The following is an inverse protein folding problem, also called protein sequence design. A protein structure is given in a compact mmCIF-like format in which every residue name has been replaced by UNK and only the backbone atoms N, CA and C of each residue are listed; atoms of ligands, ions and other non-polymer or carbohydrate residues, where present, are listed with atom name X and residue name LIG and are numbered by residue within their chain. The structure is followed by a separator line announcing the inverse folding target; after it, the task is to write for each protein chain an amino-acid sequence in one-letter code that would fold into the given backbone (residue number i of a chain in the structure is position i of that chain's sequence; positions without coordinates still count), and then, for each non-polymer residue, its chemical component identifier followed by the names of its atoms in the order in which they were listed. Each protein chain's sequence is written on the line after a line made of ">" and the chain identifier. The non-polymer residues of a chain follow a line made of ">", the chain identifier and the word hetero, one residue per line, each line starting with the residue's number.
data_IF_111809843221
#
_entry.id   IF_111809843221
#
_cell.length_a   1.000
_cell.length_b   1.000
_cell.length_c   1.000
_cell.angle_alpha   90.00
_cell.angle_beta   90.00
_cell.angle_gamma   90.00
#
_symmetry.space_group_name_H-M   'P 1'
#
loop_
_entity.id
_entity.type
_entity.pdbx_description
1 polymer ?
#
# COMPACT_ATOMS: atom_id res chain seq x y z
N UNK A 1 11.66 -11.88 -8.72
CA UNK A 1 12.54 -12.27 -8.52
C UNK A 1 13.00 -13.24 -7.48
N UNK A 2 13.83 -14.17 -7.57
CA UNK A 2 15.05 -14.80 -6.45
C UNK A 2 15.90 -14.36 -6.82
N UNK A 3 16.65 -13.35 -5.69
CA UNK A 3 18.23 -12.93 -5.38
C UNK A 3 18.95 -13.75 -4.25
N UNK A 4 19.53 -14.23 -4.77
CA UNK A 4 20.36 -15.38 -4.13
C UNK A 4 22.07 -14.98 -4.35
N UNK A 5 22.54 -14.56 -3.13
CA UNK A 5 23.94 -13.90 -2.64
C UNK A 5 25.10 -14.98 -2.74
N UNK A 6 24.85 -16.68 -2.26
CA UNK A 6 25.63 -17.01 -2.03
C UNK A 6 25.65 -18.11 -3.12
N UNK A 7 26.77 -18.68 -3.83
CA UNK A 7 26.50 -19.58 -4.67
C UNK A 7 25.92 -21.03 -4.67
N UNK A 8 25.73 -21.40 -2.92
CA UNK A 8 25.15 -22.43 -2.28
C UNK A 8 23.68 -22.07 -1.78
N UNK A 9 23.19 -21.00 -2.02
CA UNK A 9 21.84 -20.66 -1.90
C UNK A 9 21.57 -20.52 -3.50
N UNK A 10 22.13 -20.02 -4.54
CA UNK A 10 21.94 -19.77 -5.68
C UNK A 10 21.48 -21.28 -6.50
N UNK A 11 22.32 -21.96 -6.73
CA UNK A 11 22.11 -23.99 -6.96
C UNK A 11 20.54 -24.71 -5.83
N UNK A 12 20.94 -24.00 -4.87
CA UNK A 12 19.72 -24.93 -3.84
C UNK A 12 18.46 -24.45 -4.88
N UNK A 13 18.12 -22.79 -5.06
CA UNK A 13 17.15 -22.16 -5.18
C UNK A 13 16.82 -22.45 -7.00
N UNK A 14 18.10 -22.70 -7.63
CA UNK A 14 17.47 -23.06 -9.28
C UNK A 14 17.09 -24.69 -9.26
N UNK A 15 17.74 -25.79 -7.80
CA UNK A 15 16.79 -26.78 -7.90
C UNK A 15 15.55 -27.13 -7.46
N UNK A 16 15.70 -26.18 -6.51
CA UNK A 16 13.78 -25.91 -6.40
C UNK A 16 13.07 -25.71 -7.54
N UNK A 17 13.12 -24.89 -8.23
CA UNK A 17 12.73 -24.32 -9.69
C UNK A 17 13.10 -25.33 -10.51
N UNK A 18 14.03 -26.17 -10.83
CA UNK A 18 13.63 -27.29 -11.96
C UNK A 18 12.66 -28.44 -10.86
N UNK A 19 12.66 -28.70 -10.09
CA UNK A 19 12.11 -29.79 -9.30
C UNK A 19 10.38 -28.96 -9.08
N UNK A 20 10.22 -27.62 -9.85
CA UNK A 20 8.58 -26.91 -9.79
C UNK A 20 8.28 -27.15 -11.44
N UNK A 21 9.40 -27.24 -12.11
CA UNK A 21 9.34 -27.47 -13.64
C UNK A 21 9.43 -25.67 -13.97
N UNK A 22 10.31 -24.75 -13.50
CA UNK A 22 10.27 -23.52 -14.04
C UNK A 22 11.31 -22.72 -13.89
N UNK A 23 12.03 -23.65 -14.54
CA UNK A 23 13.89 -23.13 -14.47
C UNK A 23 13.76 -22.82 -16.13
N UNK A 24 12.82 -23.08 -17.01
CA UNK A 24 12.68 -22.60 -18.44
C UNK A 24 12.32 -21.15 -17.98
N UNK A 25 13.22 -19.81 -17.70
CA UNK A 25 12.93 -18.64 -17.22
C UNK A 25 14.30 -18.11 -17.53
N UNK A 26 14.27 -16.58 -17.32
CA UNK A 26 15.73 -15.76 -17.22
C UNK A 26 16.55 -16.16 -16.22
N UNK A 27 17.27 -16.66 -15.95
CA UNK A 27 18.75 -16.94 -14.58
C UNK A 27 19.84 -15.97 -15.25
N UNK A 28 20.34 -15.51 -14.62
CA UNK A 28 21.49 -15.05 -14.34
C UNK A 28 22.69 -15.37 -13.42
N UNK A 29 23.70 -15.40 -13.45
CA UNK A 29 25.16 -15.55 -12.38
C UNK A 29 25.39 -14.45 -12.24
N UNK A 30 25.94 -13.92 -11.07
CA UNK A 30 26.73 -12.97 -10.11
C UNK A 30 28.20 -13.85 -10.41
N UNK A 31 29.24 -12.23 -10.78
CA UNK A 31 30.47 -12.85 -10.64
C UNK A 31 31.07 -13.61 -9.32
N UNK A 32 30.41 -13.32 -8.12
CA UNK A 32 30.21 -14.23 -7.07
C UNK A 32 29.52 -14.93 -6.71
N UNK A 33 29.31 -15.94 -8.08
CA UNK A 33 28.93 -16.97 -8.23
C UNK A 33 27.46 -17.19 -7.02
N UNK A 34 26.61 -16.35 -7.04
CA UNK A 34 25.04 -16.33 -6.58
C UNK A 34 24.14 -15.82 -7.29
N UNK A 35 23.25 -15.48 -7.63
CA UNK A 35 22.64 -14.54 -8.73
C UNK A 35 21.36 -14.49 -8.92
N UNK A 36 20.50 -14.39 -9.98
CA UNK A 36 18.56 -13.91 -10.13
C UNK A 36 18.36 -15.01 -10.74
N UNK A 37 16.75 -15.40 -10.34
CA UNK A 37 16.36 -15.97 -11.36
C UNK A 37 14.97 -15.61 -11.36
N UNK A 38 14.57 -15.18 -12.57
CA UNK A 38 13.26 -14.04 -12.89
C UNK A 38 12.10 -14.99 -13.32
N UNK A 39 11.37 -14.27 -12.90
CA UNK A 39 9.57 -15.27 -12.84
C UNK A 39 8.43 -13.96 -12.58
N UNK A 40 7.30 -13.86 -13.26
CA UNK A 40 6.82 -13.01 -12.88
C UNK A 40 5.15 -14.05 -11.92
N UNK A 41 5.17 -12.91 -11.22
CA UNK A 41 4.25 -13.63 -9.56
C UNK A 41 2.37 -13.14 -10.47
N UNK A 42 1.58 -13.98 -9.86
CA UNK A 42 -0.07 -13.62 -10.23
C UNK A 42 -0.36 -12.76 -9.40
N UNK A 43 0.22 -12.19 -8.18
CA UNK A 43 0.30 -11.11 -7.64
C UNK A 43 1.94 -10.44 -6.86
N UNK A 44 1.27 -8.94 -5.95
CA UNK A 44 2.64 -8.85 -5.50
C UNK A 44 2.48 -9.33 -4.19
N UNK A 45 3.39 -10.18 -4.07
CA UNK A 45 3.68 -10.65 -2.82
C UNK A 45 4.66 -9.78 -1.81
N UNK A 46 5.25 -10.62 -0.77
CA UNK A 46 6.11 -10.41 0.14
C UNK A 46 7.00 -11.72 0.94
N UNK A 47 7.71 -11.74 1.43
CA UNK A 47 8.36 -12.94 2.33
C UNK A 47 7.58 -12.37 3.76
N UNK A 48 7.11 -14.01 3.77
CA UNK A 48 6.80 -14.29 5.57
C UNK A 48 7.81 -13.99 6.62
N UNK A 49 9.18 -14.75 6.33
CA UNK A 49 10.28 -14.82 7.32
C UNK A 49 11.72 -14.31 6.13
N UNK A 50 12.63 -13.72 6.60
CA UNK A 50 13.72 -13.46 6.07
C UNK A 50 14.36 -14.69 5.79
N UNK A 51 14.69 -15.49 4.35
CA UNK A 51 15.28 -16.25 4.53
C UNK A 51 16.65 -15.75 4.40
N UNK A 52 17.71 -16.56 5.35
CA UNK A 52 19.14 -16.05 4.62
C UNK A 52 19.63 -16.68 3.59
N UNK A 53 20.64 -15.26 2.95
CA UNK A 53 21.38 -15.23 1.41
C UNK A 53 19.98 -15.28 0.19
N UNK A 54 18.97 -15.53 0.48
CA UNK A 54 17.81 -15.45 -0.17
C UNK A 54 17.13 -14.11 -0.41
N UNK A 55 17.14 -13.33 -1.32
CA UNK A 55 15.84 -12.00 -1.54
C UNK A 55 15.22 -12.65 -1.88
N UNK A 56 13.55 -12.52 -1.79
CA UNK A 56 12.55 -11.94 -3.39
C UNK A 56 12.50 -10.76 -3.34
N UNK A 57 12.80 -10.24 -4.52
CA UNK A 57 12.74 -8.50 -5.08
C UNK A 57 11.87 -8.79 -5.63
N UNK A 58 10.64 -7.74 -5.50
CA UNK A 58 9.90 -7.63 -5.94
C UNK A 58 9.45 -6.23 -6.42
N UNK A 59 7.84 -5.45 -6.53
CA UNK A 59 7.70 -4.21 -6.72
C UNK A 59 8.52 -3.11 -6.03
N UNK A 60 9.41 -2.35 -6.88
CA UNK A 60 10.19 -0.90 -6.01
C UNK A 60 11.43 -1.01 -5.87
N UNK A 61 11.92 -2.65 -6.19
CA UNK A 61 13.28 -2.46 -6.10
C UNK A 61 13.91 -2.91 -7.60
N UNK A 62 15.39 -2.71 -7.75
CA UNK A 62 15.75 -3.06 -8.84
C UNK A 62 17.08 -4.16 -8.52
N UNK A 63 17.23 -4.79 -9.74
CA UNK A 63 18.40 -5.78 -9.61
C UNK A 63 19.06 -5.76 -10.83
N UNK A 64 20.60 -5.81 -10.49
CA UNK A 64 21.87 -5.90 -12.20
C UNK A 64 20.94 -6.84 -13.57
N UNK A 65 21.33 -6.76 -14.31
CA UNK A 65 20.71 -7.88 -15.07
C UNK A 65 22.21 -7.69 -16.29
N UNK A 66 22.66 -9.37 -16.85
CA UNK A 66 23.36 -9.22 -17.83
C UNK A 66 23.25 -7.88 -19.12
N UNK A 67 23.72 -7.48 -19.69
CA UNK A 67 25.49 -7.56 -19.71
C UNK A 67 26.05 -6.44 -18.43
N UNK A 68 25.55 -6.26 -17.01
CA UNK A 68 25.97 -5.02 -16.23
C UNK A 68 27.24 -5.65 -15.65
N UNK A 69 28.10 -4.95 -15.52
CA UNK A 69 29.23 -5.05 -14.40
C UNK A 69 29.44 -4.83 -13.48
N UNK A 70 29.90 -5.70 -12.44
CA UNK A 70 30.14 -5.77 -11.27
C UNK A 70 31.53 -4.46 -11.34
N UNK A 71 31.40 -2.94 -10.76
CA UNK A 71 32.76 -1.86 -10.91
C UNK A 71 33.33 -2.00 -9.70
N UNK A 72 33.06 -2.37 -8.54
CA UNK A 72 33.62 -2.39 -7.15
C UNK A 72 34.34 -3.81 -6.70
N UNK A 73 34.73 -4.73 -7.31
CA UNK A 73 35.56 -5.53 -7.09
C UNK A 73 36.52 -6.28 -7.64
N UNK A 74 37.33 -6.90 -6.93
CA UNK A 74 38.86 -7.28 -7.96
C UNK A 74 38.82 -7.87 -9.60
N UNK A 75 37.27 -8.58 -9.30
CA UNK A 75 37.06 -8.71 -10.73
C UNK A 75 36.27 -8.07 -11.64
N UNK A 76 37.00 -7.50 -12.88
CA UNK A 76 35.71 -7.10 -13.68
C UNK A 76 34.61 -8.10 -14.63
N UNK A 77 34.27 -8.84 -13.73
CA UNK A 77 33.43 -10.02 -14.32
C UNK A 77 31.80 -9.30 -14.61
N UNK A 78 31.09 -9.55 -15.92
CA UNK A 78 29.97 -9.55 -16.57
C UNK A 78 28.98 -10.41 -15.42
N UNK A 79 28.09 -9.99 -14.87
CA UNK A 79 26.49 -11.17 -15.17
C UNK A 79 26.70 -12.13 -16.53
N UNK A 80 26.34 -13.17 -16.06
CA UNK A 80 26.25 -13.96 -17.00
C UNK A 80 24.74 -14.95 -17.18
N UNK A 81 24.32 -14.80 -18.57
CA UNK A 81 22.80 -15.49 -18.22
C UNK A 81 23.18 -17.16 -18.69
N UNK A 82 22.63 -18.06 -17.47
CA UNK A 82 22.57 -19.25 -17.74
C UNK A 82 21.59 -19.98 -18.88
N UNK A 83 20.41 -19.12 -18.81
CA UNK A 83 19.22 -19.13 -19.31
C UNK A 83 18.52 -18.13 -19.91
N UNK A 84 18.37 -17.87 -21.08
CA UNK A 84 17.58 -16.74 -21.68
C UNK A 84 16.84 -17.26 -22.97
N UNK A 85 15.82 -17.83 -22.46
CA UNK A 85 14.63 -17.96 -22.84
C UNK A 85 13.87 -16.83 -23.63
N UNK A 86 12.68 -16.83 -24.55
CA UNK A 86 12.34 -15.70 -25.41
C UNK A 86 11.49 -14.96 -24.38
N UNK A 87 11.14 -15.68 -23.26
CA UNK A 87 10.17 -14.49 -22.15
C UNK A 87 10.52 -15.67 -20.71
N UNK A 88 10.03 -14.30 -20.04
CA UNK A 88 10.11 -14.92 -18.49
C UNK A 88 8.78 -15.49 -18.35
N UNK A 89 9.11 -16.58 -17.39
CA UNK A 89 7.47 -17.79 -17.12
C UNK A 89 6.77 -16.74 -16.26
N UNK A 90 5.27 -17.26 -16.15
CA UNK A 90 4.31 -16.65 -15.75
C UNK A 90 4.04 -17.72 -14.68
N UNK A 91 4.25 -17.64 -13.13
CA UNK A 91 3.62 -18.54 -12.29
C UNK A 91 1.91 -18.52 -12.45
N UNK A 92 1.42 -19.54 -11.80
CA UNK A 92 0.01 -19.33 -12.40
C UNK A 92 -0.52 -19.30 -10.46
N UNK A 93 0.24 -20.11 -9.87
CA UNK A 93 0.00 -20.07 -7.94
C UNK A 93 0.95 -19.83 -7.59
N UNK A 94 1.04 -19.21 -6.34
CA UNK A 94 2.09 -18.87 -5.15
C UNK A 94 2.18 -20.16 -4.57
N UNK A 95 1.27 -21.24 -4.88
CA UNK A 95 1.87 -22.62 -4.48
C UNK A 95 3.11 -23.60 -5.46
N UNK A 96 3.04 -23.15 -6.37
CA UNK A 96 4.26 -23.56 -6.98
C UNK A 96 5.27 -23.67 -6.64
N UNK A 97 5.77 -22.24 -5.59
CA UNK A 97 6.75 -21.98 -5.49
C UNK A 97 6.86 -21.74 -3.68
N UNK A 98 6.12 -22.29 -3.06
CA UNK A 98 5.48 -22.39 -1.63
C UNK A 98 6.37 -22.38 -0.79
N UNK A 99 8.21 -22.98 -1.30
CA UNK A 99 9.09 -22.90 -0.85
C UNK A 99 9.91 -21.56 -0.17
N UNK A 100 9.38 -20.72 -1.03
CA UNK A 100 9.48 -18.85 -0.65
C UNK A 100 8.89 -18.85 0.18
N UNK A 101 7.65 -19.32 0.98
CA UNK A 101 6.99 -18.99 1.84
C UNK A 101 6.50 -17.30 1.90
N UNK A 102 5.57 -16.76 0.56
CA UNK A 102 5.62 -15.62 0.42
C UNK A 102 4.05 -15.73 0.45
N UNK A 103 3.16 -14.83 0.70
CA UNK A 103 1.74 -14.20 1.08
C UNK A 103 1.96 -13.16 0.25
N UNK A 104 0.08 -12.90 -0.73
CA UNK A 104 0.28 -11.84 -1.30
C UNK A 104 0.12 -10.38 -0.61
N UNK A 105 0.61 -9.01 -1.05
CA UNK A 105 0.35 -7.90 -0.56
C UNK A 105 -1.31 -7.76 -0.76
N UNK A 106 -1.50 -7.25 0.40
CA UNK A 106 -3.17 -6.67 0.71
C UNK A 106 -2.60 -5.41 -0.36
N UNK A 107 -3.74 -5.63 -1.55
CA UNK A 107 -3.54 -4.70 -2.59
C UNK A 107 -3.55 -3.62 -1.76
N UNK A 108 -2.27 -2.87 -2.48
CA UNK A 108 -2.14 -1.48 -1.45
C UNK A 108 -3.11 -0.31 -2.14
N UNK A 109 -3.88 0.50 -1.22
CA UNK A 109 -4.80 1.35 -1.90
C UNK A 109 -4.12 1.57 -3.64
N UNK A 110 -4.78 1.36 -4.62
CA UNK A 110 -4.39 1.64 -5.83
C UNK A 110 -3.69 2.43 -5.91
N UNK A 111 -2.67 3.26 -6.61
CA UNK A 111 -1.69 3.90 -6.77
C UNK A 111 -1.92 5.58 -6.71
N UNK A 112 -2.61 6.04 -5.49
CA UNK A 112 -2.51 7.22 -5.34
C UNK A 112 -1.92 7.25 -3.52
N UNK A 113 -0.42 8.04 -4.10
CA UNK A 113 0.01 8.33 -2.34
C UNK A 113 -0.84 9.18 -1.89
N UNK A 114 -1.40 8.84 -0.85
CA UNK A 114 -1.98 9.28 0.61
C UNK A 114 -1.04 11.21 0.67
N UNK A 115 -2.01 12.03 0.72
CA UNK A 115 -1.57 13.59 1.04
C UNK A 115 -0.80 13.63 2.66
N UNK A 116 0.52 13.87 2.42
CA UNK A 116 1.33 13.91 3.62
C UNK A 116 0.46 14.41 5.30
N UNK A 117 -0.75 15.07 5.21
CA UNK A 117 -1.58 15.65 6.05
C UNK A 117 -2.65 14.46 6.03
N UNK A 118 -3.11 13.89 5.75
CA UNK A 118 -4.16 13.00 5.54
C UNK A 118 -3.56 11.77 6.28
N UNK A 119 -1.92 11.28 5.77
CA UNK A 119 -1.61 10.29 6.13
C UNK A 119 -1.01 10.60 7.71
N UNK A 120 -0.43 11.45 8.57
CA UNK A 120 -0.57 11.98 9.83
C UNK A 120 -1.48 11.94 10.46
N UNK A 121 -2.39 12.35 9.91
CA UNK A 121 -3.94 12.10 10.65
C UNK A 121 -4.66 10.98 10.80
N UNK A 122 -3.84 10.00 9.94
CA UNK A 122 -4.27 8.26 9.90
C UNK A 122 -3.54 7.57 10.40
N UNK A 123 -2.55 8.01 11.31
CA UNK A 123 -1.37 7.07 12.03
C UNK A 123 -1.94 7.40 13.24
N UNK A 124 -3.26 7.89 13.73
CA UNK A 124 -3.64 8.56 15.21
C UNK A 124 -3.08 9.35 15.78
N UNK A 125 -1.69 10.33 15.06
CA UNK A 125 -1.27 11.16 15.75
C UNK A 125 -1.52 12.12 16.58
N UNK A 126 -3.40 12.30 15.97
CA UNK A 126 -4.03 13.65 16.95
C UNK A 126 -3.99 13.58 18.27
N UNK A 127 -3.56 12.62 19.61
CA UNK A 127 -3.40 12.72 20.77
C UNK A 127 -1.88 13.97 20.92
N UNK A 128 -1.37 13.96 19.88
CA UNK A 128 -0.08 15.35 20.43
C UNK A 128 -0.78 16.89 19.63
N UNK A 129 -1.61 17.15 19.33
CA UNK A 129 -2.40 18.83 18.75
C UNK A 129 -3.28 19.00 18.79
N UNK A 130 -3.55 19.85 20.36
CA UNK A 130 -4.98 20.71 20.11
C UNK A 130 -5.42 21.12 19.05
N UNK A 131 -5.24 20.86 17.41
CA UNK A 131 -5.78 21.46 16.88
C UNK A 131 -7.82 21.25 16.60
N UNK A 132 -7.90 20.00 16.63
CA UNK A 132 -9.28 19.67 16.86
C UNK A 132 -9.70 19.73 17.97
N UNK A 133 -11.17 19.77 18.08
CA UNK A 133 -11.94 19.81 19.39
C UNK A 133 -12.53 18.37 19.72
N UNK A 134 -12.69 17.39 18.63
CA UNK A 134 -12.88 16.18 18.51
C UNK A 134 -12.80 15.04 17.69
N UNK A 135 -12.71 13.64 18.18
CA UNK A 135 -12.49 12.47 16.96
C UNK A 135 -12.90 12.64 16.28
N UNK A 136 -14.45 12.89 15.81
CA UNK A 136 -15.08 13.06 14.66
C UNK A 136 -14.60 14.47 13.90
N UNK A 137 -14.56 15.10 14.47
CA UNK A 137 -13.76 17.01 13.20
C UNK A 137 -12.23 16.58 12.61
N UNK A 138 -11.36 15.29 13.23
CA UNK A 138 -10.24 15.24 13.08
C UNK A 138 -10.88 13.94 11.33
N UNK A 139 -11.56 13.11 11.57
CA UNK A 139 -12.06 12.15 10.59
C UNK A 139 -12.65 12.99 9.55
N UNK A 140 -12.81 13.82 9.76
CA UNK A 140 -13.75 15.12 8.58
C UNK A 140 -12.68 15.67 8.28
N UNK A 141 -11.76 15.81 9.00
CA UNK A 141 -10.48 17.03 8.30
C UNK A 141 -9.54 15.62 6.89
N UNK A 142 -9.77 14.84 7.33
CA UNK A 142 -8.71 13.13 7.23
C UNK A 142 -10.00 13.35 5.69
N UNK A 143 -10.78 13.39 5.80
CA UNK A 143 -12.23 13.07 4.37
C UNK A 143 -11.94 14.21 3.58
N UNK A 144 -12.09 15.70 4.29
CA UNK A 144 -12.04 16.91 3.31
C UNK A 144 -10.31 16.93 2.88
N UNK A 145 -9.31 15.90 3.15
CA UNK A 145 -7.86 16.33 2.60
C UNK A 145 -7.92 15.70 1.61
N UNK A 146 -8.67 14.09 1.46
CA UNK A 146 -8.74 12.96 0.83
C UNK A 146 -9.67 13.94 -0.45
N UNK A 147 -10.68 14.16 -0.30
CA UNK A 147 -11.73 14.74 -1.12
C UNK A 147 -11.08 15.67 -2.05
N UNK A 148 -10.68 16.79 -1.37
CA UNK A 148 -9.73 17.61 -2.11
C UNK A 148 -8.46 16.96 -3.13
N UNK A 149 -8.22 16.00 -2.49
CA UNK A 149 -7.39 15.34 -3.18
C UNK A 149 -7.34 14.29 -4.49
N UNK A 150 -8.96 14.58 -4.62
CA UNK A 150 -9.44 13.24 -5.68
C UNK A 150 -9.87 12.43 -5.30
N UNK A 151 -9.58 11.45 -3.91
CA UNK A 151 -10.14 10.44 -4.23
C UNK A 151 -11.46 10.35 -3.89
N UNK A 152 -12.17 9.08 -4.89
CA UNK A 152 -13.46 8.77 -4.54
C UNK A 152 -14.08 7.92 -3.37
N UNK A 153 -15.29 8.08 -3.38
CA UNK A 153 -16.02 7.33 -1.91
C UNK A 153 -15.28 6.04 -1.98
N UNK A 154 -14.98 5.22 -2.28
CA UNK A 154 -14.80 3.72 -2.37
C UNK A 154 -13.32 3.94 -2.01
N UNK A 155 -12.68 4.82 -2.63
CA UNK A 155 -10.95 4.85 -1.99
C UNK A 155 -11.02 4.95 -0.64
N UNK A 156 -11.81 5.87 -0.13
CA UNK A 156 -11.57 6.69 1.21
C UNK A 156 -12.18 5.80 2.22
N UNK A 157 -13.09 4.81 1.54
CA UNK A 157 -13.79 3.92 2.43
C UNK A 157 -12.85 2.96 2.71
N UNK A 158 -11.97 2.73 1.68
CA UNK A 158 -11.00 1.46 1.73
C UNK A 158 -9.77 2.08 2.59
N UNK A 159 -9.47 3.30 2.68
CA UNK A 159 -8.43 3.71 3.79
C UNK A 159 -9.11 3.37 5.08
N UNK A 160 -10.54 4.08 5.14
CA UNK A 160 -11.21 4.25 6.61
C UNK A 160 -11.18 2.90 7.12
N UNK A 161 -10.81 1.21 6.59
CA UNK A 161 -10.92 0.07 6.50
C UNK A 161 -9.59 -0.59 7.55
N UNK A 162 -8.76 0.53 6.70
CA UNK A 162 -6.97 -0.15 6.87
C UNK A 162 -6.54 0.43 7.74
N UNK A 163 -7.09 2.00 8.39
CA UNK A 163 -5.91 2.97 8.88
C UNK A 163 -7.33 3.25 10.05
N UNK A 164 -6.65 3.17 11.67
CA UNK A 164 -7.14 3.22 12.91
C UNK A 164 -8.09 4.85 13.03
N UNK A 165 -7.30 5.45 12.36
CA UNK A 165 -7.76 6.86 12.12
C UNK A 165 -7.74 7.59 13.54
N UNK A 166 -8.86 8.17 13.69
CA UNK A 166 -9.35 8.72 15.05
C UNK A 166 -10.21 7.90 16.17
N UNK A 167 -10.82 6.87 15.52
CA UNK A 167 -11.78 5.60 15.92
C UNK A 167 -12.99 5.81 15.77
N UNK A 168 -13.59 6.78 14.90
CA UNK A 168 -15.43 7.00 15.17
C UNK A 168 -15.62 6.19 14.18
N UNK A 169 -14.86 6.07 13.24
CA UNK A 169 -15.57 5.03 11.61
C UNK A 169 -15.24 3.72 12.35
N UNK A 170 -13.90 3.19 13.04
CA UNK A 170 -13.40 1.92 13.50
C UNK A 170 -14.75 1.35 14.25
N UNK A 171 -15.20 2.38 15.38
CA UNK A 171 -15.70 2.73 16.72
C UNK A 171 -17.87 1.88 16.03
N UNK A 172 -17.73 2.95 14.64
CA UNK A 172 -18.82 2.13 14.36
C UNK A 172 -19.19 0.96 13.32
N UNK A 173 -17.94 0.82 12.67
CA UNK A 173 -17.85 -0.15 11.72
C UNK A 173 -17.82 -1.47 12.42
N UNK A 174 -17.60 -1.55 13.72
CA UNK A 174 -17.98 -3.00 14.63
C UNK A 174 -18.99 -3.04 15.50
N UNK A 175 -19.68 -1.56 15.40
CA UNK A 175 -20.97 -1.89 16.05
C UNK A 175 -22.20 -2.46 14.58
N UNK A 176 -22.13 -2.08 13.19
CA UNK A 176 -23.15 -1.88 12.67
C UNK A 176 -22.23 -1.28 11.18
N UNK A 177 -21.74 -1.95 10.33
CA UNK A 177 -20.85 -1.96 9.08
C UNK A 177 -21.82 -0.70 8.33
N UNK A 178 -23.23 -1.12 8.07
CA UNK A 178 -24.12 -0.35 7.50
C UNK A 178 -24.11 1.68 8.00
N UNK A 179 -24.07 1.06 9.23
CA UNK A 179 -24.36 2.49 10.04
C UNK A 179 -22.94 3.17 10.00
N UNK A 180 -21.45 2.30 9.57
CA UNK A 180 -20.42 3.31 9.13
C UNK A 180 -20.22 3.41 8.04
N UNK A 181 -20.90 3.02 7.20
CA UNK A 181 -20.50 3.33 5.83
C UNK A 181 -21.49 4.49 5.38
N UNK A 182 -22.58 4.57 6.32
CA UNK A 182 -24.03 5.73 5.76
C UNK A 182 -23.48 7.48 6.49
N UNK A 183 -22.39 6.61 7.37
CA UNK A 183 -22.16 7.86 8.16
C UNK A 183 -20.71 8.78 7.38
N UNK A 184 -19.94 7.97 6.95
CA UNK A 184 -19.13 7.90 6.00
C UNK A 184 -19.00 8.73 4.64
N UNK A 185 -20.48 8.47 4.21
CA UNK A 185 -20.89 8.70 2.95
C UNK A 185 -21.33 10.01 3.33
N UNK A 186 -22.18 10.26 4.03
CA UNK A 186 -22.83 11.47 4.78
C UNK A 186 -21.34 12.82 4.75
N UNK A 187 -20.67 12.53 5.79
CA UNK A 187 -19.60 13.51 5.60
C UNK A 187 -18.88 13.07 4.41
N UNK A 188 -18.73 12.41 3.39
CA UNK A 188 -17.95 12.43 2.29
C UNK A 188 -18.76 13.79 1.68
N UNK A 189 -20.04 13.79 1.44
CA UNK A 189 -20.93 14.01 0.96
C UNK A 189 -20.60 15.92 1.06
N UNK A 190 -20.69 15.63 2.34
CA UNK A 190 -20.74 17.26 3.25
C UNK A 190 -19.02 18.15 2.76
N UNK A 191 -18.21 17.36 2.51
CA UNK A 191 -17.13 17.68 2.22
C UNK A 191 -16.64 18.25 0.61
N UNK A 192 -17.12 17.23 -0.16
CA UNK A 192 -17.44 16.95 -1.68
C UNK A 192 -18.08 18.57 -2.02
N UNK A 193 -18.92 18.96 -1.30
CA UNK A 193 -19.90 20.27 -1.71
C UNK A 193 -19.10 21.44 -0.81
N UNK A 194 -18.45 21.43 0.08
CA UNK A 194 -17.47 22.27 0.65
C UNK A 194 -16.67 22.65 -0.43
N UNK A 195 -15.82 21.73 -0.79
CA UNK A 195 -15.09 21.68 -1.83
C UNK A 195 -15.75 22.83 -3.47
N UNK A 196 -16.48 22.34 -3.44
CA UNK A 196 -17.29 23.45 -4.25
C UNK A 196 -17.89 25.09 -4.20
N UNK A 197 -18.04 24.94 -2.92
CA UNK A 197 -18.11 26.15 -2.84
C UNK A 197 -16.31 27.65 -2.55
N UNK A 198 -15.43 26.44 -2.53
CA UNK A 198 -14.28 27.05 -2.25
C UNK A 198 -13.40 27.66 -3.32
N UNK A 199 -13.91 27.65 -4.24
CA UNK A 199 -13.43 28.00 -5.37
C UNK A 199 -12.72 29.53 -5.23
N UNK A 200 -12.58 30.17 -4.63
CA UNK A 200 -12.32 31.59 -3.76
C UNK A 200 -11.98 32.11 -2.79
N UNK A 201 -10.91 30.92 -1.99
CA UNK A 201 -10.73 31.42 -0.57
C UNK A 201 -9.41 30.35 -0.24
N UNK A 202 -8.26 30.57 -0.20
CA UNK A 202 -7.29 30.10 0.14
C UNK A 202 -6.86 30.49 1.60
N UNK A 203 -6.89 28.77 2.47
CA UNK A 203 -6.34 28.76 3.65
C UNK A 203 -6.78 29.57 4.68
N UNK A 204 -7.74 29.12 5.55
CA UNK A 204 -8.47 29.66 6.84
C UNK A 204 -9.58 28.80 7.82
N UNK A 205 -9.99 27.20 8.14
CA UNK A 205 -10.83 26.65 8.66
C UNK A 205 -11.09 27.34 9.78
N UNK A 206 -12.43 27.91 9.83
CA UNK A 206 -12.96 28.06 11.26
C UNK A 206 -14.20 27.36 10.99
N UNK A 207 -14.58 26.52 11.96
CA UNK A 207 -15.62 24.86 11.73
C UNK A 207 -16.76 26.00 12.36
N UNK A 208 -17.21 26.69 13.27
CA UNK A 208 -17.92 27.34 14.20
C UNK A 208 -19.13 27.86 13.34
N UNK A 209 -18.96 28.34 11.98
CA UNK A 209 -20.28 28.99 11.98
C UNK A 209 -21.15 28.07 11.53
N UNK A 210 -21.37 26.52 11.37
CA UNK A 210 -22.38 25.87 10.25
C UNK A 210 -23.09 25.51 10.95
N UNK A 211 -22.78 24.59 12.31
CA UNK A 211 -23.55 24.55 13.06
C UNK A 211 -24.60 24.75 14.13
N UNK A 212 -24.52 26.49 13.72
CA UNK A 212 -25.48 27.45 14.96
C UNK A 212 -27.11 27.72 14.08
N UNK A 213 -27.17 27.10 12.36
CA UNK A 213 -28.20 27.65 11.74
C UNK A 213 -28.55 26.15 11.28
N UNK A 214 -28.71 25.11 12.11
CA UNK A 214 -29.83 23.87 11.93
C UNK A 214 -29.94 23.17 12.96
N UNK A 215 -30.79 23.77 13.97
CA UNK A 215 -31.58 23.16 14.59
C UNK A 215 -31.52 24.00 16.61
N UNK A 216 -32.07 24.98 16.66
CA UNK A 216 -32.84 24.92 17.85
C UNK A 216 -34.45 25.65 17.37
N UNK A 217 -35.40 25.06 17.09
CA UNK A 217 -36.79 25.68 16.73
C UNK A 217 -37.81 24.51 16.34
N UNK A 218 -38.39 24.30 17.82
CA UNK A 218 -39.41 23.45 17.87
C UNK A 218 -39.61 23.07 19.32
N UNK A 219 -39.81 24.16 20.50
CA UNK A 219 -41.64 24.51 20.42
C UNK A 219 -42.21 23.29 21.13
N UNK A 220 -42.82 23.96 22.60
CA UNK A 220 -43.52 22.81 23.23
C UNK A 220 -44.59 23.68 23.79
N UNK A 221 -45.65 24.36 24.30
CA UNK A 221 -46.85 25.05 24.64
C UNK A 221 -47.65 24.08 25.05
N UNK A 222 -47.88 24.58 26.22
CA UNK A 222 -49.34 24.75 26.82
C UNK A 222 -49.26 23.92 28.20
N UNK A 223 -50.23 24.43 29.35
CA UNK A 223 -50.52 23.76 30.06
C UNK A 223 -50.41 24.79 31.59
#
# INVERSE_FOLDING_TARGET
>A
MIDAETPREFDRQLRQCRLAGIDNTWIDRSPRGGGHIWMRLPVAVKPLKRMADVEVRAQGQYALAPPSVWKNGPIHAPYEFLNKPPSIIEIASLDEIHWLKLEPVAARLTYRSLPRKAKELLSGSHCRSRTYASRSEVEQAIITTLVNAGFPFEEILTVFRHYPAAGKFAELDRLDQKRAVDWLRTSFNEAAESGRHHSTCVFGFEWRSLRRLRGEGGAEVRG
#
